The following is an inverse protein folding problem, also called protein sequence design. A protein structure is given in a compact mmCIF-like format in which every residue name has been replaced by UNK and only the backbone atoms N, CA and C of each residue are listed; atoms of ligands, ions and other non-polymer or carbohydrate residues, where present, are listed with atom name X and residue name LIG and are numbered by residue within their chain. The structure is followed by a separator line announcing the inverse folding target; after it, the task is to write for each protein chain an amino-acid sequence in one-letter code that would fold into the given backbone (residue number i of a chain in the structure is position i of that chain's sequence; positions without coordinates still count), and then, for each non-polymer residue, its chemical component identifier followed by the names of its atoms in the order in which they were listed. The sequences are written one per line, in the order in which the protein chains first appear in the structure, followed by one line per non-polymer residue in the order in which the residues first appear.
data_IF_938757872006
#
_entry.id   IF_938757872006
#
_cell.length_a   1.000
_cell.length_b   1.000
_cell.length_c   1.000
_cell.angle_alpha   90.00
_cell.angle_beta   90.00
_cell.angle_gamma   90.00
#
_symmetry.space_group_name_H-M   'P 1'
#
loop_
_entity.id
_entity.type
_entity.pdbx_description
1 polymer ?
#
# COMPACT_ATOMS: atom_id res chain seq x y z
N UNK A 1 23.51 8.27 15.82
CA UNK A 1 22.16 8.13 16.79
C UNK A 1 21.52 8.64 15.54
N UNK A 2 20.95 7.36 14.74
CA UNK A 2 19.78 7.44 13.71
C UNK A 2 18.69 7.78 14.63
N UNK A 3 17.96 8.77 14.66
CA UNK A 3 16.63 9.20 15.67
C UNK A 3 15.27 8.30 15.46
N UNK A 4 15.05 7.69 15.93
CA UNK A 4 13.25 7.02 15.67
C UNK A 4 12.31 7.62 15.10
N UNK A 5 12.33 7.62 13.83
CA UNK A 5 11.11 8.27 13.33
C UNK A 5 9.54 7.81 13.22
N UNK A 6 9.02 8.41 13.04
CA UNK A 6 7.45 8.39 13.58
C UNK A 6 6.40 8.15 12.35
N UNK A 7 5.48 7.25 12.18
CA UNK A 7 5.02 7.37 10.97
C UNK A 7 3.45 7.39 11.67
N UNK A 8 2.46 8.44 11.25
CA UNK A 8 0.93 8.41 11.69
C UNK A 8 0.31 9.14 10.40
N UNK A 9 -1.12 8.29 10.05
CA UNK A 9 -1.84 7.97 9.12
C UNK A 9 -3.14 9.19 9.76
N UNK A 10 -3.88 9.97 9.19
CA UNK A 10 -4.57 10.77 9.47
C UNK A 10 -5.67 10.66 8.80
N UNK A 11 -7.26 10.48 8.58
CA UNK A 11 -7.95 10.45 7.88
C UNK A 11 -9.11 11.26 8.07
N UNK A 12 -10.14 11.75 7.24
CA UNK A 12 -11.30 12.71 7.36
C UNK A 12 -11.69 12.38 8.25
N UNK A 13 -12.18 11.00 8.55
CA UNK A 13 -13.42 10.03 8.95
C UNK A 13 -12.52 9.53 10.45
N UNK A 14 -13.56 9.71 11.39
CA UNK A 14 -13.07 8.67 12.37
C UNK A 14 -13.07 7.65 12.11
N UNK A 15 -11.64 7.14 12.68
CA UNK A 15 -11.39 5.27 12.45
C UNK A 15 -12.11 4.78 14.15
N UNK A 16 -13.21 4.73 13.89
CA UNK A 16 -13.92 3.66 15.25
C UNK A 16 -13.56 2.19 15.49
N UNK A 17 -12.19 2.18 15.99
CA UNK A 17 -12.02 0.84 16.28
C UNK A 17 -11.53 0.17 15.37
N UNK A 18 -11.93 0.57 13.55
CA UNK A 18 -11.70 -0.94 12.89
C UNK A 18 -10.03 -1.21 12.71
N UNK A 19 -9.76 -2.15 12.15
CA UNK A 19 -8.90 -2.70 11.31
C UNK A 19 -7.88 -2.23 10.78
N UNK A 20 -6.89 -1.60 10.62
CA UNK A 20 -6.52 -1.20 9.44
C UNK A 20 -6.03 -1.24 7.90
N UNK A 21 -7.02 -0.47 7.38
CA UNK A 21 -7.63 -0.65 5.81
C UNK A 21 -6.03 -1.24 4.77
N UNK A 22 -6.50 -2.10 4.53
CA UNK A 22 -5.44 -3.11 3.30
C UNK A 22 -4.18 -1.80 2.54
N UNK A 23 -4.76 -0.19 2.39
CA UNK A 23 -4.05 0.48 1.88
C UNK A 23 -2.90 1.06 2.74
N UNK A 24 -3.70 0.99 4.08
CA UNK A 24 -3.18 1.59 5.17
C UNK A 24 -1.14 0.68 5.32
N UNK A 25 -1.99 -0.74 5.06
CA UNK A 25 -0.81 -1.95 5.86
C UNK A 25 0.01 -1.68 4.95
N UNK A 26 -0.22 -1.69 3.28
CA UNK A 26 0.62 -1.80 1.98
C UNK A 26 1.28 -0.66 2.50
N UNK A 27 1.01 0.64 2.03
CA UNK A 27 1.88 1.89 2.60
C UNK A 27 3.11 1.76 4.00
N UNK A 28 2.77 1.07 4.83
CA UNK A 28 3.65 1.55 6.31
C UNK A 28 4.29 0.13 5.88
N UNK A 29 3.73 -1.19 5.32
CA UNK A 29 4.65 -2.10 5.05
C UNK A 29 6.25 -1.86 4.04
N UNK A 30 5.78 -1.15 3.01
CA UNK A 30 6.47 -0.47 1.48
C UNK A 30 7.97 0.60 2.60
N UNK A 31 6.99 1.63 3.12
CA UNK A 31 7.88 2.76 4.28
C UNK A 31 8.72 1.80 5.37
N UNK A 32 8.39 1.00 5.98
CA UNK A 32 9.00 0.32 6.81
C UNK A 32 10.52 -0.49 6.37
N UNK A 33 9.73 -1.20 5.20
CA UNK A 33 11.11 -1.59 4.80
C UNK A 33 12.27 -0.78 4.05
N UNK A 34 12.00 0.56 3.79
CA UNK A 34 12.62 1.73 3.29
C UNK A 34 13.51 2.30 4.64
N UNK A 35 12.48 2.41 5.59
CA UNK A 35 13.29 3.15 6.92
C UNK A 35 12.51 2.01 7.97
N UNK A 36 14.08 1.13 8.27
CA UNK A 36 13.71 0.35 9.36
C UNK A 36 13.21 0.74 10.58
N UNK A 37 13.57 2.20 11.18
CA UNK A 37 13.30 2.31 12.29
C UNK A 37 11.98 3.39 12.27
N UNK A 38 11.36 3.14 11.37
CA UNK A 38 10.06 3.44 11.26
C UNK A 38 9.01 3.02 12.50
N UNK A 39 8.63 3.61 13.27
CA UNK A 39 7.08 3.27 14.18
C UNK A 39 6.43 4.08 13.89
N UNK A 40 5.08 2.88 13.68
CA UNK A 40 3.87 3.36 13.35
C UNK A 40 2.99 3.87 14.69
N UNK A 41 2.65 5.29 14.78
CA UNK A 41 2.33 5.87 16.01
C UNK A 41 0.38 6.24 15.78
N UNK A 42 -0.01 5.17 14.96
CA UNK A 42 -1.73 5.75 14.58
C UNK A 42 -2.37 5.09 15.46
N UNK A 43 -2.30 3.70 16.60
CA UNK A 43 -2.82 3.66 17.23
C UNK A 43 -2.82 3.90 18.40
N UNK A 44 -1.65 4.64 18.70
CA UNK A 44 -1.43 5.28 20.51
C UNK A 44 -0.50 6.44 20.41
N UNK A 45 -0.93 7.74 19.61
CA UNK A 45 -0.53 8.91 19.00
C UNK A 45 0.52 9.87 20.41
N UNK A 46 -0.83 9.60 21.52
CA UNK A 46 -0.49 10.75 22.66
C UNK A 46 1.12 9.98 23.51
N UNK A 47 1.07 9.07 23.53
CA UNK A 47 2.19 8.62 24.13
C UNK A 47 3.77 8.39 23.40
N UNK A 48 3.57 8.25 21.76
CA UNK A 48 4.35 8.37 21.27
C UNK A 48 5.49 9.03 20.46
N UNK A 49 4.44 10.44 20.27
CA UNK A 49 4.73 11.28 19.01
C UNK A 49 6.12 11.95 20.13
N UNK A 50 6.29 12.31 21.35
CA UNK A 50 7.31 13.01 21.94
C UNK A 50 8.62 12.67 22.24
N UNK A 51 8.38 11.20 21.43
CA UNK A 51 9.42 10.35 21.70
C UNK A 51 10.84 10.43 20.28
N UNK A 52 9.87 11.02 19.30
CA UNK A 52 10.21 11.12 17.77
C UNK A 52 10.60 12.50 17.82
N UNK A 53 12.15 12.47 17.20
CA UNK A 53 12.58 13.55 16.64
C UNK A 53 12.20 13.98 14.94
N UNK A 54 11.48 12.83 14.09
CA UNK A 54 11.19 13.14 13.20
C UNK A 54 9.89 12.45 12.45
N UNK A 55 8.87 13.10 12.22
CA UNK A 55 7.70 12.77 12.03
C UNK A 55 7.53 12.47 10.66
N UNK A 56 6.67 11.97 10.49
CA UNK A 56 5.86 12.08 9.42
C UNK A 56 4.61 11.45 8.62
N UNK A 57 3.84 12.48 8.79
CA UNK A 57 2.34 12.63 8.89
C UNK A 57 1.40 12.67 7.35
N UNK A 58 1.02 11.46 7.15
CA UNK A 58 0.12 10.86 6.10
C UNK A 58 -1.23 11.86 6.31
N UNK A 59 -1.59 12.55 5.63
CA UNK A 59 -3.27 12.70 5.35
C UNK A 59 -3.93 12.77 4.43
N UNK A 60 -4.75 11.55 4.53
CA UNK A 60 -5.57 11.25 3.81
C UNK A 60 -6.62 12.02 3.50
N UNK A 61 -6.84 12.71 2.76
CA UNK A 61 -7.96 13.47 1.42
C UNK A 61 -9.18 12.75 0.60
N UNK A 62 -10.18 13.34 1.62
CA UNK A 62 -11.27 12.28 0.67
C UNK A 62 -11.53 12.81 -1.14
N UNK A 63 -11.99 12.18 -1.77
CA UNK A 63 -11.91 12.18 -3.18
C UNK A 63 -12.71 13.18 -3.21
N UNK A 64 -13.47 13.52 -2.98
CA UNK A 64 -14.75 14.58 -3.11
C UNK A 64 -14.61 16.30 -2.98
N UNK A 65 -13.05 16.21 -2.87
CA UNK A 65 -12.46 17.91 -2.66
C UNK A 65 -11.86 17.95 -3.98
N UNK A 66 -11.91 18.80 -4.49
CA UNK A 66 -11.13 18.95 -5.71
C UNK A 66 -9.55 20.12 -5.11
N UNK A 67 -8.90 19.77 -6.09
CA UNK A 67 -7.71 20.63 -5.28
C UNK A 67 -7.89 21.94 -4.87
N UNK A 68 -8.89 22.83 -6.01
CA UNK A 68 -8.90 24.58 -5.67
C UNK A 68 -9.80 24.38 -4.36
N UNK A 69 -10.68 23.10 -3.93
CA UNK A 69 -10.97 23.86 -2.82
C UNK A 69 -10.24 23.58 -1.71
N UNK A 70 -9.17 22.16 -1.96
CA UNK A 70 -8.58 23.03 -0.71
C UNK A 70 -7.73 23.54 -0.15
N UNK A 71 -6.76 24.49 -1.27
CA UNK A 71 -6.86 26.18 -1.49
C UNK A 71 -7.41 27.19 -0.57
N UNK A 72 -8.38 26.59 -1.10
CA UNK A 72 -9.35 27.89 -0.36
C UNK A 72 -10.04 27.47 0.74
N UNK A 73 -10.08 26.04 1.29
CA UNK A 73 -10.96 25.62 2.79
C UNK A 73 -9.80 25.03 3.58
N UNK A 74 -8.37 25.34 3.01
CA UNK A 74 -7.62 24.50 4.13
C UNK A 74 -7.33 23.32 4.62
N UNK A 75 -6.96 22.37 5.36
CA UNK A 75 -6.98 21.44 5.82
C UNK A 75 -8.50 21.21 6.42
N UNK A 76 -9.31 19.90 6.16
CA UNK A 76 -10.28 19.58 6.85
C UNK A 76 -10.66 19.82 8.50
N UNK A 77 -11.63 20.49 8.63
CA UNK A 77 -11.11 20.70 10.07
C UNK A 77 -11.28 19.86 10.86
N UNK A 78 -11.70 18.47 10.86
CA UNK A 78 -11.59 17.20 11.60
C UNK A 78 -10.12 16.71 12.20
N UNK A 79 -9.51 16.73 10.54
CA UNK A 79 -7.95 17.03 10.69
C UNK A 79 -6.94 17.73 11.68
N UNK A 80 -7.54 18.75 10.83
CA UNK A 80 -6.64 20.48 11.79
C UNK A 80 -6.97 19.81 13.62
N UNK A 81 -8.27 19.36 14.11
CA UNK A 81 -8.33 19.24 15.41
C UNK A 81 -7.22 18.07 15.91
N UNK A 82 -7.52 16.60 15.08
CA UNK A 82 -6.64 15.76 15.25
C UNK A 82 -5.32 16.59 15.26
N UNK A 83 -4.54 17.51 14.65
CA UNK A 83 -3.29 18.19 14.52
C UNK A 83 -3.52 18.91 15.80
N UNK A 84 -4.13 19.50 15.96
CA UNK A 84 -4.30 20.82 17.36
C UNK A 84 -4.46 19.87 18.92
N UNK A 85 -4.98 18.80 18.70
CA UNK A 85 -5.15 17.79 19.88
C UNK A 85 -3.62 16.90 20.44
N UNK A 86 -3.19 16.83 19.21
CA UNK A 86 -1.35 16.08 19.25
C UNK A 86 -0.74 17.09 19.56
N UNK A 87 -0.81 18.33 19.32
CA UNK A 87 0.08 19.74 19.51
C UNK A 87 1.23 19.35 18.30
N UNK A 88 0.61 19.30 17.24
CA UNK A 88 1.63 18.93 15.84
C UNK A 88 1.56 20.22 15.16
N UNK A 89 2.54 20.85 14.71
CA UNK A 89 2.63 21.86 13.52
C UNK A 89 3.77 21.21 12.37
N UNK A 90 2.89 20.75 11.38
CA UNK A 90 3.67 20.53 10.12
C UNK A 90 4.60 21.68 9.53
N UNK A 91 6.19 21.40 9.40
CA UNK A 91 6.85 22.20 9.13
C UNK A 91 6.67 22.58 7.40
N UNK A 92 7.01 21.35 7.09
CA UNK A 92 6.52 21.50 5.51
C UNK A 92 5.17 20.71 5.32
N UNK A 93 4.29 20.93 4.21
CA UNK A 93 3.44 20.23 3.43
C UNK A 93 3.95 19.69 1.97
N UNK A 94 3.80 18.87 1.90
CA UNK A 94 4.11 17.94 0.52
C UNK A 94 2.89 17.35 0.37
N UNK A 95 2.28 18.08 -1.29
CA UNK A 95 0.95 17.70 -1.90
C UNK A 95 1.67 16.66 -2.66
N UNK A 96 1.01 15.37 -2.76
CA UNK A 96 1.00 14.36 -4.09
C UNK A 96 0.08 14.62 -4.72
N UNK A 97 0.17 14.55 -6.46
CA UNK A 97 -0.53 14.19 -7.14
C UNK A 97 -1.16 15.49 -7.86
N UNK A 98 -0.89 16.91 -7.28
CA UNK A 98 -1.04 17.85 -8.01
C UNK A 98 -0.15 18.09 -9.53
N UNK A 99 1.09 17.40 -9.65
CA UNK A 99 1.82 17.85 -10.56
C UNK A 99 1.78 16.85 -11.65
N UNK A 100 0.84 15.88 -11.61
CA UNK A 100 -0.19 15.10 -12.74
C UNK A 100 -0.64 15.96 -13.38
N UNK A 101 -0.33 16.35 -14.43
CA UNK A 101 -1.57 17.05 -15.78
C UNK A 101 -2.56 16.30 -15.67
N UNK A 102 -3.66 16.10 -15.40
CA UNK A 102 -4.88 15.59 -15.68
C UNK A 102 -5.05 16.41 -16.71
N UNK A 103 -5.62 15.92 -17.70
CA UNK A 103 -6.19 16.63 -19.02
C UNK A 103 -6.75 17.43 -18.45
N UNK A 104 -7.08 18.59 -18.84
CA UNK A 104 -7.95 19.96 -18.28
C UNK A 104 -9.43 20.17 -18.86
N UNK A 105 -9.72 18.91 -19.83
CA UNK A 105 -10.56 18.80 -20.14
C UNK A 105 -12.16 17.51 -19.75
N UNK A 106 -11.41 16.29 -19.16
CA UNK A 106 -12.47 15.97 -18.56
C UNK A 106 -12.46 16.17 -16.90
N UNK A 107 -13.21 16.71 -16.42
CA UNK A 107 -14.07 16.65 -15.17
C UNK A 107 -14.68 15.04 -15.28
N UNK A 108 -13.32 14.63 -14.49
CA UNK A 108 -13.73 12.91 -13.82
C UNK A 108 -14.61 13.42 -12.73
N UNK A 109 -15.90 13.20 -12.92
CA UNK A 109 -17.00 12.80 -12.11
C UNK A 109 -16.47 12.02 -11.07
N UNK A 110 -15.83 12.08 -10.05
CA UNK A 110 -15.55 11.79 -8.76
C UNK A 110 -16.35 10.76 -8.27
N UNK A 111 -17.69 11.15 -8.23
CA UNK A 111 -18.23 10.51 -7.65
C UNK A 111 -19.11 9.15 -8.52
N UNK A 112 -18.13 8.31 -9.29
CA UNK A 112 -18.85 7.33 -10.13
C UNK A 112 -17.42 6.28 -9.86
N UNK A 113 -16.28 6.69 -8.93
CA UNK A 113 -15.07 6.13 -8.73
C UNK A 113 -15.27 5.06 -7.89
N UNK A 114 -14.96 3.70 -8.18
CA UNK A 114 -15.04 2.69 -6.97
C UNK A 114 -13.69 2.61 -6.30
N UNK A 115 -13.71 2.39 -4.76
CA UNK A 115 -12.68 2.05 -4.35
C UNK A 115 -13.13 0.14 -3.94
N UNK A 116 -12.27 -0.32 -4.41
CA UNK A 116 -11.99 -1.73 -4.21
C UNK A 116 -10.78 -2.33 -3.26
N UNK A 117 -10.87 -3.18 -2.40
CA UNK A 117 -9.19 -3.76 -1.63
C UNK A 117 -9.62 -4.61 -0.94
N UNK A 118 -8.35 -5.14 -0.69
CA UNK A 118 -8.62 -6.89 -0.57
C UNK A 118 -6.90 -7.06 0.53
N UNK A 119 -7.13 -7.39 1.29
CA UNK A 119 -6.48 -8.17 2.52
C UNK A 119 -6.05 -9.72 2.46
N UNK A 120 -5.02 -9.62 1.74
CA UNK A 120 -4.83 -10.62 1.39
C UNK A 120 -3.80 -11.76 2.53
N UNK A 121 -3.70 -11.37 3.68
CA UNK A 121 -2.82 -12.07 4.89
C UNK A 121 -1.17 -11.83 4.34
N UNK A 122 -1.27 -13.45 4.57
CA UNK A 122 0.04 -14.18 4.07
C UNK A 122 0.28 -14.68 2.87
N UNK A 123 -0.65 -14.38 1.96
CA UNK A 123 -0.65 -15.06 0.78
C UNK A 123 0.82 -14.77 0.13
N UNK A 124 0.77 -15.99 -0.82
CA UNK A 124 1.85 -15.98 -1.67
C UNK A 124 1.35 -16.15 -3.20
N UNK A 125 1.78 -15.00 -3.79
CA UNK A 125 1.15 -15.22 -5.55
C UNK A 125 2.48 -16.26 -6.44
N UNK A 126 1.52 -16.67 -7.45
CA UNK A 126 2.30 -17.75 -8.49
C UNK A 126 2.78 -16.13 -9.32
N UNK A 127 4.18 -16.57 -10.02
CA UNK A 127 4.87 -15.24 -10.65
C UNK A 127 4.33 -14.89 -11.35
N UNK A 128 3.86 -16.37 -12.82
CA UNK A 128 3.18 -16.13 -14.08
C UNK A 128 2.13 -15.57 -13.92
N UNK A 129 1.21 -16.40 -12.79
CA UNK A 129 -0.25 -15.72 -12.59
C UNK A 129 -0.44 -14.05 -12.45
N UNK A 130 0.59 -13.48 -11.18
CA UNK A 130 0.01 -12.32 -11.07
C UNK A 130 0.85 -11.47 -11.78
N UNK A 131 1.57 -11.72 -12.77
CA UNK A 131 1.83 -10.98 -14.15
C UNK A 131 0.96 -11.15 -14.97
N UNK A 132 0.58 -12.07 -15.48
CA UNK A 132 -0.98 -12.21 -16.36
C UNK A 132 -2.46 -10.99 -15.73
N UNK A 133 -2.08 -11.31 -14.64
CA UNK A 133 -3.44 -10.88 -13.86
C UNK A 133 -3.48 -9.28 -13.74
N UNK A 134 -1.98 -8.41 -13.06
CA UNK A 134 -1.16 -7.35 -13.44
C UNK A 134 -1.89 -6.55 -14.78
N UNK A 135 -1.17 -7.43 -15.67
CA UNK A 135 -0.91 -6.79 -17.53
C UNK A 135 -2.91 -6.98 -17.19
N UNK A 136 -3.59 -7.94 -17.25
CA UNK A 136 -5.14 -7.72 -17.44
C UNK A 136 -5.69 -6.65 -16.67
N UNK A 137 -5.17 -6.58 -15.31
CA UNK A 137 -5.95 -5.81 -14.16
C UNK A 137 -5.56 -4.12 -15.10
N UNK A 138 -4.57 -3.49 -15.39
CA UNK A 138 -4.01 -2.13 -16.19
C UNK A 138 -4.45 -1.96 -17.43
N UNK A 139 -5.02 -3.20 -17.69
CA UNK A 139 -5.32 -2.84 -19.64
C UNK A 139 -6.92 -3.33 -19.76
N UNK A 140 -7.80 -2.69 -18.20
CA UNK A 140 -9.13 -2.49 -18.30
C UNK A 140 -10.01 -4.40 -18.33
N UNK A 141 -9.47 -5.54 -17.91
CA UNK A 141 -10.17 -6.36 -18.46
C UNK A 141 -11.30 -6.71 -16.87
N UNK A 142 -10.69 -5.82 -15.96
CA UNK A 142 -12.01 -5.59 -14.88
C UNK A 142 -12.59 -4.42 -14.89
N UNK A 143 -12.56 -3.56 -15.77
CA UNK A 143 -13.10 -2.32 -15.72
C UNK A 143 -12.00 -1.09 -16.01
N UNK A 144 -12.46 -0.32 -15.91
CA UNK A 144 -11.98 1.09 -16.31
C UNK A 144 -11.26 1.43 -14.82
N UNK A 145 -9.51 1.04 -14.31
CA UNK A 145 -8.41 1.46 -13.75
C UNK A 145 -8.03 2.14 -13.98
N UNK A 146 -8.06 3.11 -12.53
CA UNK A 146 -7.29 4.60 -12.83
C UNK A 146 -6.39 4.16 -11.70
N UNK A 147 -6.41 3.67 -11.07
CA UNK A 147 -5.27 3.38 -9.74
C UNK A 147 -5.33 1.93 -9.60
N UNK A 148 -4.29 1.32 -8.97
CA UNK A 148 -3.85 -0.03 -8.38
C UNK A 148 -2.55 -0.36 -8.11
N UNK A 149 -2.70 -0.04 -6.74
CA UNK A 149 -1.38 -0.89 -6.39
C UNK A 149 -1.26 -2.06 -5.17
N UNK A 150 -0.73 -2.59 -5.02
CA UNK A 150 -0.55 -3.60 -4.02
C UNK A 150 0.91 -3.97 -3.57
N UNK A 151 1.25 -4.85 -2.54
CA UNK A 151 2.12 -5.67 -1.62
C UNK A 151 1.85 -7.46 -2.06
N UNK A 152 2.32 -7.82 -2.61
CA UNK A 152 2.66 -8.77 -3.47
C UNK A 152 3.82 -9.97 -2.88
N UNK A 153 3.80 -10.93 -1.79
CA UNK A 153 4.63 -12.04 -1.53
C UNK A 153 5.01 -13.05 -2.64
N UNK A 154 6.06 -13.05 -3.04
CA UNK A 154 6.98 -14.47 -4.34
C UNK A 154 7.47 -15.73 -3.43
N UNK A 155 7.27 -16.86 -4.08
CA UNK A 155 7.51 -18.14 -3.13
C UNK A 155 8.87 -18.35 -3.23
N UNK A 156 10.00 -16.72 -3.70
CA UNK A 156 11.30 -17.44 -3.11
C UNK A 156 11.73 -16.18 -2.07
N UNK A 157 10.55 -15.62 -1.49
CA UNK A 157 10.50 -14.89 -0.06
C UNK A 157 10.99 -13.42 -0.65
N UNK A 158 11.38 -13.29 -1.63
CA UNK A 158 10.80 -11.47 -2.45
C UNK A 158 9.65 -10.96 -1.64
N UNK A 159 9.72 -9.71 -1.71
CA UNK A 159 8.10 -9.25 -2.18
C UNK A 159 8.10 -7.53 -2.70
N UNK A 160 6.95 -7.65 -3.50
CA UNK A 160 7.16 -6.64 -4.71
C UNK A 160 5.93 -5.67 -4.29
N UNK A 161 6.33 -4.17 -4.29
CA UNK A 161 4.73 -3.59 -4.10
C UNK A 161 4.66 -2.41 -5.61
N UNK A 162 3.81 -3.34 -5.96
CA UNK A 162 3.40 -2.79 -7.48
C UNK A 162 2.36 -1.79 -6.91
N UNK A 163 2.55 -0.47 -7.73
CA UNK A 163 2.14 0.84 -7.96
C UNK A 163 2.02 1.14 -9.41
N UNK A 164 0.71 1.66 -9.81
CA UNK A 164 0.12 1.97 -11.12
C UNK A 164 -0.82 2.76 -11.16
N UNK A 165 -0.73 4.07 -12.09
CA UNK A 165 -1.44 5.11 -12.38
C UNK A 165 -2.09 5.10 -13.58
N UNK A 166 -2.97 5.42 -14.57
CA UNK A 166 -3.79 5.82 -15.63
C UNK A 166 -3.00 6.34 -16.30
N UNK A 167 -2.45 7.95 -15.53
CA UNK A 167 -1.83 9.40 -15.79
C UNK A 167 -0.06 8.91 -16.47
N UNK A 168 0.46 7.74 -15.81
CA UNK A 168 1.68 7.26 -15.89
C UNK A 168 1.59 6.78 -16.69
N UNK A 169 3.17 6.98 -17.07
CA UNK A 169 3.60 5.48 -18.57
C UNK A 169 4.30 4.32 -17.37
N UNK A 170 3.50 3.07 -17.77
CA UNK A 170 4.06 1.76 -17.15
C UNK A 170 3.78 2.07 -16.10
N UNK A 171 3.81 0.39 -15.03
CA UNK A 171 4.23 -0.23 -13.81
C UNK A 171 5.16 0.53 -13.17
N UNK A 172 5.06 0.77 -12.14
CA UNK A 172 6.30 0.46 -11.20
C UNK A 172 6.13 -0.68 -10.40
N UNK A 173 7.36 -1.87 -10.33
CA UNK A 173 7.34 -2.80 -9.33
C UNK A 173 9.20 -2.40 -8.69
N UNK A 174 8.86 -2.56 -7.27
CA UNK A 174 9.43 -2.34 -6.49
C UNK A 174 9.57 -3.23 -5.31
N UNK A 175 11.14 -3.72 -5.54
CA UNK A 175 11.25 -5.24 -4.83
C UNK A 175 11.50 -4.28 -3.33
N UNK A 176 11.02 -4.93 -2.19
CA UNK A 176 11.63 -4.93 -0.75
C UNK A 176 13.12 -5.13 -0.56
N UNK A 177 13.61 -4.00 0.07
CA UNK A 177 15.01 -5.02 0.58
C UNK A 177 14.81 -6.05 1.50
N UNK A 178 13.85 -6.02 1.93
CA UNK A 178 14.04 -7.30 3.38
C UNK A 178 13.39 -9.06 2.66
N UNK A 179 14.03 -9.48 2.27
CA UNK A 179 13.69 -10.85 2.10
C UNK A 179 13.39 -11.83 3.39
N UNK A 180 12.28 -12.47 3.17
CA UNK A 180 11.99 -14.07 4.12
C UNK A 180 12.79 -15.10 3.48
N UNK A 181 13.03 -16.18 4.05
CA UNK A 181 13.48 -17.17 3.95
C UNK A 181 12.16 -18.16 3.03
N UNK A 182 12.54 -18.77 2.20
CA UNK A 182 11.60 -19.34 1.24
C UNK A 182 11.09 -20.60 1.84
N UNK A 183 10.45 -20.65 3.01
CA UNK A 183 10.23 -21.46 3.97
C UNK A 183 8.80 -21.04 4.40
N UNK A 184 7.68 -21.51 3.40
CA UNK A 184 5.76 -21.35 4.14
C UNK A 184 5.81 -20.10 3.57
N UNK A 185 4.73 -19.49 4.31
CA UNK A 185 4.15 -17.86 3.75
C UNK A 185 4.83 -17.29 4.86
N UNK A 186 5.49 -15.82 4.39
CA UNK A 186 6.59 -14.91 4.94
C UNK A 186 5.07 -14.39 6.21
N UNK A 187 5.67 -13.89 7.00
CA UNK A 187 4.86 -12.55 8.26
C UNK A 187 4.18 -11.29 7.60
N UNK A 188 5.30 -11.09 6.45
CA UNK A 188 4.63 -10.03 5.61
C UNK A 188 3.12 -9.80 5.26
N UNK A 189 2.16 -9.18 5.93
CA UNK A 189 1.28 -9.03 5.07
C UNK A 189 1.37 -8.89 3.46
N UNK A 190 0.21 -9.11 2.85
CA UNK A 190 -0.11 -9.42 1.19
C UNK A 190 -1.80 -8.58 0.87
N UNK A 191 -1.71 -7.64 -0.32
CA UNK A 191 -2.40 -6.91 -0.30
C UNK A 191 -2.98 -5.80 -1.28
N UNK A 192 -4.27 -6.02 -2.00
CA UNK A 192 -4.53 -5.15 -3.09
C UNK A 192 -5.52 -4.18 -2.96
N UNK A 193 -5.09 -2.54 -3.40
CA UNK A 193 -6.06 -1.76 -3.86
C UNK A 193 -6.32 -1.65 -4.99
N UNK A 194 -7.81 -1.26 -5.46
CA UNK A 194 -7.94 -0.89 -6.90
C UNK A 194 -8.52 0.50 -7.09
N UNK A 195 -8.16 1.54 -7.58
CA UNK A 195 -9.70 2.42 -7.70
C UNK A 195 -10.02 2.32 -9.35
N UNK A 196 -11.29 2.55 -9.64
CA UNK A 196 -11.77 2.72 -11.15
C UNK A 196 -13.33 2.67 -11.38
N UNK A 197 -13.72 2.46 -12.06
CA UNK A 197 -15.37 2.72 -12.83
C UNK A 197 -15.73 1.73 -13.17
N UNK A 198 -17.12 0.83 -13.09
CA UNK A 198 -17.49 -0.08 -13.44
C UNK A 198 -16.47 -1.98 -13.26
N UNK A 199 -15.74 -2.17 -12.11
CA UNK A 199 -14.83 -2.77 -11.29
C UNK A 199 -15.56 -4.18 -10.92
N UNK A 200 -15.23 -4.84 -11.74
CA UNK A 200 -15.99 -6.37 -11.93
C UNK A 200 -15.01 -6.97 -10.59
N UNK A 201 -15.66 -6.53 -9.41
CA UNK A 201 -15.21 -7.08 -8.66
C UNK A 201 -14.89 -8.69 -7.82
N UNK A 202 -16.02 -9.37 -8.45
CA UNK A 202 -16.38 -10.50 -8.51
C UNK A 202 -15.28 -11.69 -9.12
N UNK A 203 -15.37 -11.18 -10.63
CA UNK A 203 -14.18 -11.41 -11.40
C UNK A 203 -12.28 -11.61 -10.84
N UNK A 204 -12.41 -10.17 -10.49
CA UNK A 204 -11.22 -9.77 -9.71
C UNK A 204 -10.63 -10.54 -9.04
N UNK A 205 -11.61 -10.97 -7.75
CA UNK A 205 -11.56 -11.94 -6.20
C UNK A 205 -11.37 -13.11 -7.09
N UNK A 206 -11.86 -13.66 -8.25
CA UNK A 206 -11.72 -15.33 -8.32
C UNK A 206 -10.82 -15.15 -9.23
N UNK A 207 -10.22 -14.28 -9.74
CA UNK A 207 -8.94 -14.65 -10.58
C UNK A 207 -8.17 -14.39 -9.75
N UNK A 208 -8.00 -13.45 -8.73
CA UNK A 208 -6.67 -13.43 -7.48
C UNK A 208 -6.97 -14.76 -6.99
N UNK A 209 -7.49 -15.57 -6.23
CA UNK A 209 -7.63 -16.99 -6.07
C UNK A 209 -7.13 -17.76 -6.73
N UNK A 210 -7.49 -18.06 -8.33
CA UNK A 210 -7.16 -18.86 -8.84
C UNK A 210 -4.82 -18.50 -9.11
N UNK A 211 -4.87 -17.27 -8.28
CA UNK A 211 -3.60 -16.79 -8.45
C UNK A 211 -2.49 -17.03 -7.13
N UNK A 212 -3.64 -17.63 -6.44
CA UNK A 212 -2.75 -18.22 -4.41
C UNK A 212 -2.43 -19.24 -4.87
N UNK A 213 -1.00 -19.74 -5.01
CA UNK A 213 -0.96 -21.37 -4.47
C UNK A 213 -1.45 -21.70 -3.34
N UNK A 214 -1.76 -23.08 -3.12
CA UNK A 214 -2.20 -23.60 -1.73
C UNK A 214 -1.05 -24.38 -1.05
N UNK A 215 -0.97 -24.70 -0.09
CA UNK A 215 0.24 -25.15 0.77
C UNK A 215 1.44 -25.95 0.39
N UNK A 216 0.82 -26.77 -0.60
CA UNK A 216 1.34 -27.95 -1.35
C UNK A 216 1.93 -27.66 -2.44
N UNK A 217 1.63 -26.60 -3.23
CA UNK A 217 1.91 -26.46 -4.40
C UNK A 217 3.13 -25.06 -3.88
N UNK A 218 3.07 -24.63 -3.05
CA UNK A 218 3.99 -23.52 -2.19
C UNK A 218 5.29 -24.00 -2.12
N UNK A 219 5.32 -25.39 -1.13
CA UNK A 219 6.04 -26.34 -1.02
C UNK A 219 6.70 -26.59 -1.79
N UNK A 220 6.39 -27.00 -3.51
CA UNK A 220 6.44 -27.61 -4.25
C UNK A 220 7.83 -26.35 -4.89
N UNK A 221 7.24 -24.98 -5.21
CA UNK A 221 7.89 -24.00 -5.54
C UNK A 221 8.87 -23.83 -4.74
N UNK A 222 9.15 -24.00 -3.30
CA UNK A 222 9.92 -23.69 -2.47
C UNK A 222 11.11 -24.72 -1.98
N UNK A 223 10.84 -25.72 -2.26
CA UNK A 223 11.77 -26.95 -1.89
C UNK A 223 13.29 -26.88 -3.41
N UNK A 224 13.37 -26.54 -4.55
CA UNK A 224 14.20 -26.20 -5.18
C UNK A 224 15.45 -24.89 -4.65
N UNK A 225 14.30 -23.96 -4.62
CA UNK A 225 14.62 -23.01 -3.95
C UNK A 225 15.87 -22.94 -2.49
N UNK A 226 15.30 -23.53 -1.65
CA UNK A 226 16.28 -23.95 -0.24
C UNK A 226 17.73 -25.07 -0.66
N UNK A 227 17.39 -25.81 -1.79
CA UNK A 227 18.13 -26.82 -2.07
C UNK A 227 19.66 -26.12 -3.06
N UNK A 228 19.22 -24.47 -3.08
CA UNK A 228 20.09 -24.07 -4.11
C UNK A 228 20.74 -23.08 -3.16
N UNK A 229 20.36 -21.99 -1.79
CA UNK A 229 20.53 -21.99 -0.92
C UNK A 229 22.53 -22.70 -0.12
N UNK A 230 23.80 -22.07 -0.45
CA UNK A 230 24.68 -23.14 0.31
C UNK A 230 24.23 -22.79 1.38
N UNK A 231 24.95 -23.96 2.49
CA UNK A 231 24.60 -23.89 3.93
C UNK A 231 25.88 -22.78 4.40
N UNK A 232 25.31 -21.79 4.13
CA UNK A 232 26.43 -20.54 4.56
C UNK A 232 25.53 -19.89 6.20
N UNK A 233 25.49 -20.38 7.15
CA UNK A 233 25.27 -19.84 8.56
C UNK A 233 25.34 -20.89 9.74
N UNK A 234 26.01 -21.75 9.60
CA UNK A 234 26.95 -22.21 10.87
C UNK A 234 28.58 -21.71 11.14
N UNK A 235 28.22 -20.70 11.45
CA UNK A 235 29.91 -20.53 12.03
C UNK A 235 30.08 -19.47 13.01
N UNK A 236 30.09 -19.94 14.13
CA UNK A 236 30.26 -18.96 15.41
C UNK A 236 29.73 -17.67 15.94
#
# INVERSE_FOLDING_TARGET
NQGACGYLRLTEQANNGQEKSPESLIDYTFLKDQVPHLQDLSDCPDISISKHKDLLILIELSQSQSPEKLEAVGINPYVKSQLESLKLQPDRHLHFGRDSELPSNDTLVFKELASWSLNLAKSVWDPQSLNTFWFELVNGAYGDVYRAKGLMNLPDGQSIFFNWIVSQKGSQFLPLKTVSPPNGRPERPSGLVIQGKGLDCINIQSTINLCLPNDALLEMHQMPLRDRQPETLHAS
#
